data_IF_845033326086
#
_entry.id   IF_845033326086
#
_cell.length_a   1.000
_cell.length_b   1.000
_cell.length_c   1.000
_cell.angle_alpha   90.00
_cell.angle_beta   90.00
_cell.angle_gamma   90.00
#
_symmetry.space_group_name_H-M   'P 1'
#
loop_
_entity.id
_entity.type
_entity.pdbx_description
1 polymer ?
#
# COMPACT_ATOMS: atom_id res chain seq x y z
N UNK A 1 11.99 38.41 15.23
CA UNK A 1 10.49 38.37 15.04
C UNK A 1 10.10 37.26 15.05
N UNK A 2 9.56 37.20 16.03
CA UNK A 2 9.18 35.74 15.98
C UNK A 2 7.51 35.50 15.12
N UNK A 3 7.07 34.86 14.32
CA UNK A 3 6.31 35.40 13.29
C UNK A 3 5.20 33.35 13.85
N UNK A 4 4.60 34.27 15.18
CA UNK A 4 3.68 32.91 15.39
C UNK A 4 2.85 32.53 13.98
N UNK A 5 3.00 31.56 13.42
CA UNK A 5 1.66 30.90 12.42
C UNK A 5 0.67 30.53 13.20
N UNK A 6 -0.57 31.48 12.92
CA UNK A 6 -1.84 30.70 13.65
C UNK A 6 -2.45 29.65 12.87
N UNK A 7 -2.46 28.39 13.84
CA UNK A 7 -3.27 27.13 13.25
C UNK A 7 -4.25 27.65 13.63
N UNK A 8 -4.91 28.29 12.86
CA UNK A 8 -6.82 28.06 12.66
C UNK A 8 -7.40 26.73 12.48
N UNK A 9 -7.84 26.70 14.16
CA UNK A 9 -8.66 25.87 13.78
C UNK A 9 -10.01 25.89 12.95
N UNK A 10 -10.42 24.88 12.32
CA UNK A 10 -11.13 24.80 11.67
C UNK A 10 -12.82 25.25 11.80
N UNK A 11 -13.63 25.80 11.40
CA UNK A 11 -14.80 26.18 11.56
C UNK A 11 -15.69 24.90 11.79
N UNK A 12 -15.96 24.31 12.35
CA UNK A 12 -16.63 22.73 12.03
C UNK A 12 -16.24 20.94 13.12
N UNK A 13 -15.20 21.37 13.52
CA UNK A 13 -14.55 20.54 14.45
C UNK A 13 -14.25 18.93 13.83
N UNK A 14 -13.81 18.09 13.88
CA UNK A 14 -13.23 17.31 13.39
C UNK A 14 -13.80 16.48 12.19
N UNK A 15 -14.73 15.82 12.50
CA UNK A 15 -16.42 15.39 11.62
C UNK A 15 -16.02 16.29 10.38
N UNK A 16 -16.31 17.37 10.57
CA UNK A 16 -16.17 18.30 9.42
C UNK A 16 -15.29 18.28 8.80
N UNK A 17 -13.96 18.52 8.94
CA UNK A 17 -12.53 18.37 8.68
C UNK A 17 -12.23 17.01 7.72
N UNK A 18 -12.90 16.01 8.41
CA UNK A 18 -12.94 14.56 7.82
C UNK A 18 -13.73 14.10 6.91
N UNK A 19 -14.82 15.02 6.50
CA UNK A 19 -15.52 15.23 5.56
C UNK A 19 -15.14 16.08 4.28
N UNK A 20 -14.50 17.29 4.55
CA UNK A 20 -13.32 17.77 3.86
C UNK A 20 -12.73 17.05 2.90
N UNK A 21 -11.83 16.27 4.16
CA UNK A 21 -10.73 15.51 3.39
C UNK A 21 -11.17 14.32 2.37
N UNK A 22 -12.29 13.73 3.16
CA UNK A 22 -13.04 12.38 1.82
C UNK A 22 -13.43 12.83 0.79
N UNK A 23 -14.17 14.53 0.89
CA UNK A 23 -14.41 15.44 -0.70
C UNK A 23 -13.29 15.52 -1.63
N UNK A 24 -12.00 15.62 -0.97
CA UNK A 24 -10.96 16.46 -1.79
C UNK A 24 -10.22 14.72 -2.00
N UNK A 25 -10.56 13.26 -1.87
CA UNK A 25 -9.82 12.55 -2.07
C UNK A 25 -10.93 11.81 -2.97
N UNK A 26 -12.11 12.04 -3.35
CA UNK A 26 -12.86 11.58 -4.08
C UNK A 26 -12.80 12.25 -5.69
N UNK A 27 -12.58 13.47 -5.47
CA UNK A 27 -12.70 14.28 -6.75
C UNK A 27 -11.24 14.27 -7.22
N UNK A 28 -10.07 13.75 -6.23
CA UNK A 28 -8.87 14.06 -6.62
C UNK A 28 -8.63 12.23 -7.47
N UNK A 29 -9.45 11.45 -6.98
CA UNK A 29 -9.30 10.01 -7.53
C UNK A 29 -10.11 9.69 -8.86
N UNK A 30 -11.36 10.71 -8.85
CA UNK A 30 -11.75 11.01 -10.18
C UNK A 30 -11.18 11.44 -10.92
N UNK A 31 -10.71 12.38 -11.03
CA UNK A 31 -9.68 13.25 -11.88
C UNK A 31 -8.68 12.46 -12.53
N UNK A 32 -8.27 11.74 -11.35
CA UNK A 32 -7.01 11.23 -12.25
C UNK A 32 -7.35 9.72 -13.31
N UNK A 33 -8.34 8.75 -12.44
CA UNK A 33 -8.10 7.51 -13.34
C UNK A 33 -9.29 8.09 -14.59
N UNK A 34 -9.77 9.34 -14.51
CA UNK A 34 -10.24 9.61 -15.92
C UNK A 34 -9.50 10.00 -16.77
N UNK A 35 -8.66 10.52 -16.32
CA UNK A 35 -7.87 11.32 -16.79
C UNK A 35 -6.34 10.22 -17.72
N UNK A 36 -6.28 9.33 -16.62
CA UNK A 36 -5.19 8.55 -17.01
C UNK A 36 -5.66 6.97 -17.24
N UNK A 37 -6.75 7.02 -17.33
CA UNK A 37 -7.76 5.40 -17.48
C UNK A 37 -6.90 4.68 -19.00
N UNK A 38 -6.87 5.52 -20.11
CA UNK A 38 -6.05 4.92 -21.63
C UNK A 38 -5.27 4.73 -21.39
N UNK A 39 -3.81 5.51 -20.89
CA UNK A 39 -2.55 5.63 -20.73
C UNK A 39 -2.11 4.53 -20.02
N UNK A 40 -2.96 4.39 -18.84
CA UNK A 40 -3.38 2.88 -17.74
C UNK A 40 -3.27 1.45 -18.07
N UNK A 41 -3.65 1.71 -19.06
CA UNK A 41 -4.60 0.69 -20.02
C UNK A 41 -3.30 -0.28 -20.46
N UNK A 42 -2.64 1.17 -21.53
CA UNK A 42 -1.50 1.06 -22.52
C UNK A 42 -0.25 0.70 -21.90
N UNK A 43 -0.32 1.00 -20.70
CA UNK A 43 1.40 0.87 -19.35
C UNK A 43 1.03 -1.00 -19.09
N UNK A 44 -0.18 -1.18 -18.74
CA UNK A 44 -0.60 -2.55 -18.32
C UNK A 44 0.02 -3.80 -19.52
N UNK A 45 -0.42 -3.56 -20.64
CA UNK A 45 0.11 -3.94 -21.93
C UNK A 45 1.46 -4.01 -21.93
N UNK A 46 2.50 -2.37 -22.24
CA UNK A 46 3.67 -2.53 -22.42
C UNK A 46 4.36 -3.57 -21.19
N UNK A 47 3.64 -3.77 -19.74
CA UNK A 47 4.51 -4.47 -18.40
C UNK A 47 4.18 -5.71 -18.92
N UNK A 48 3.00 -6.07 -19.41
CA UNK A 48 2.78 -7.57 -19.79
C UNK A 48 3.90 -8.09 -20.66
N UNK A 49 4.41 -7.11 -21.47
CA UNK A 49 5.09 -7.42 -22.59
C UNK A 49 6.96 -7.57 -21.99
N UNK A 50 7.11 -7.09 -21.21
CA UNK A 50 8.12 -7.23 -20.20
C UNK A 50 8.17 -8.63 -19.92
N UNK A 51 7.27 -8.89 -19.01
CA UNK A 51 7.08 -9.93 -18.29
C UNK A 51 7.39 -10.80 -19.27
N UNK A 52 6.52 -11.07 -20.57
CA UNK A 52 6.73 -12.06 -21.25
C UNK A 52 7.93 -12.83 -21.83
N UNK A 53 9.20 -11.55 -22.20
CA UNK A 53 10.20 -11.32 -22.32
C UNK A 53 11.16 -11.98 -21.12
N UNK A 54 10.32 -12.40 -20.14
CA UNK A 54 11.31 -12.58 -18.67
C UNK A 54 12.27 -11.40 -17.88
N UNK A 55 11.50 -10.33 -18.41
CA UNK A 55 12.22 -9.08 -18.02
C UNK A 55 11.03 -9.54 -16.13
N UNK A 56 11.62 -8.37 -14.61
CA UNK A 56 10.99 -8.26 -13.61
C UNK A 56 10.51 -6.86 -13.46
N UNK A 57 10.31 -6.42 -12.53
CA UNK A 57 10.35 -5.22 -11.72
C UNK A 57 11.07 -4.88 -10.73
N UNK A 58 12.13 -3.95 -11.11
CA UNK A 58 12.78 -3.32 -10.14
C UNK A 58 12.21 -1.65 -9.55
N UNK A 59 11.68 -2.37 -8.50
CA UNK A 59 10.77 -0.70 -7.80
C UNK A 59 12.00 -0.30 -6.78
N UNK A 60 12.11 0.65 -6.51
CA UNK A 60 13.22 1.83 -5.56
C UNK A 60 12.31 3.10 -5.58
N UNK A 61 13.07 3.59 -4.44
CA UNK A 61 12.69 4.84 -3.52
C UNK A 61 13.81 4.82 -2.96
N UNK A 62 13.41 6.29 -1.92
CA UNK A 62 14.55 6.74 -1.21
C UNK A 62 13.95 7.24 0.56
N UNK A 63 12.89 7.67 0.45
CA UNK A 63 12.05 8.05 1.43
C UNK A 63 11.66 7.01 2.61
N UNK A 64 11.64 7.21 3.56
CA UNK A 64 10.40 6.17 4.27
C UNK A 64 9.31 5.92 3.70
N UNK A 65 8.64 6.17 3.64
CA UNK A 65 6.92 6.43 2.49
C UNK A 65 7.43 5.93 1.29
N UNK A 66 8.54 6.30 0.35
CA UNK A 66 8.57 5.38 -0.88
C UNK A 66 9.25 4.03 -0.15
N UNK A 67 9.81 3.77 0.79
CA UNK A 67 10.30 2.32 1.02
C UNK A 67 9.03 1.24 1.16
N UNK A 68 8.12 1.86 1.59
CA UNK A 68 6.82 0.90 1.93
C UNK A 68 6.00 0.50 1.07
N UNK A 69 5.33 1.71 -0.07
CA UNK A 69 5.57 1.59 -1.81
C UNK A 69 6.45 0.15 -2.33
N UNK A 70 7.83 0.60 -2.24
CA UNK A 70 8.26 -0.64 -3.22
C UNK A 70 8.73 -1.84 -2.13
N UNK A 71 8.23 -2.01 -1.23
CA UNK A 71 8.31 -3.37 -0.33
C UNK A 71 6.29 -3.83 -1.02
N UNK A 72 5.59 -2.80 -0.67
CA UNK A 72 4.15 -3.70 -1.44
C UNK A 72 4.34 -3.62 -2.61
N UNK A 73 4.36 -2.52 -3.35
CA UNK A 73 4.44 -3.81 -5.06
C UNK A 73 5.29 -4.58 -5.04
N UNK A 74 6.04 -4.93 -4.25
CA UNK A 74 7.25 -6.13 -4.71
C UNK A 74 6.41 -7.36 -3.82
N UNK A 75 5.40 -7.50 -2.86
CA UNK A 75 4.82 -8.26 -2.36
C UNK A 75 3.65 -8.30 -3.17
N UNK A 76 3.25 -7.92 -3.44
CA UNK A 76 1.97 -8.11 -4.70
C UNK A 76 2.07 -8.48 -6.14
N UNK A 77 3.81 -8.68 -6.42
CA UNK A 77 3.60 -8.86 -7.47
C UNK A 77 4.60 -10.73 -7.15
N UNK A 78 5.16 -10.76 -5.90
CA UNK A 78 5.66 -11.94 -5.97
C UNK A 78 4.83 -12.97 -5.57
N UNK A 79 3.94 -12.33 -4.42
CA UNK A 79 2.88 -12.84 -3.99
C UNK A 79 1.23 -12.77 -4.17
N UNK A 80 0.73 -13.04 -5.16
CA UNK A 80 -0.54 -12.41 -5.46
C UNK A 80 -1.49 -13.32 -4.52
N UNK A 81 -2.06 -12.33 -3.61
CA UNK A 81 -3.13 -12.74 -2.97
C UNK A 81 -4.93 -13.04 -3.85
N UNK A 82 -5.22 -12.86 -4.78
CA UNK A 82 -6.12 -13.26 -5.49
C UNK A 82 -6.28 -14.53 -6.53
N UNK A 83 -6.96 -15.57 -6.29
CA UNK A 83 -6.80 -16.66 -6.64
C UNK A 83 -6.84 -16.71 -8.53
N UNK A 84 -6.10 -17.51 -8.89
CA UNK A 84 -5.53 -17.68 -10.32
C UNK A 84 -4.92 -16.51 -10.86
N UNK A 85 -4.12 -15.56 -9.83
CA UNK A 85 -2.66 -14.72 -10.51
C UNK A 85 -1.60 -15.16 -10.77
N UNK A 86 -0.72 -15.17 -11.36
CA UNK A 86 0.54 -15.60 -11.39
C UNK A 86 1.32 -14.92 -10.34
N UNK A 87 2.25 -15.52 -9.74
CA UNK A 87 3.69 -14.57 -8.78
C UNK A 87 4.18 -14.11 -10.24
N UNK A 88 4.65 -13.34 -10.53
CA UNK A 88 5.32 -11.97 -11.13
C UNK A 88 6.63 -11.46 -10.75
N UNK A 89 7.77 -11.40 -11.01
CA UNK A 89 8.85 -11.47 -10.53
C UNK A 89 9.38 -10.28 -10.55
N UNK A 90 9.34 -9.27 -9.09
CA UNK A 90 10.11 -8.13 -8.48
C UNK A 90 11.00 -8.37 -7.56
N UNK A 91 11.87 -7.69 -7.48
CA UNK A 91 12.49 -6.99 -6.20
C UNK A 91 12.56 -5.80 -5.97
N UNK A 92 12.39 -5.35 -4.57
CA UNK A 92 12.37 -3.91 -4.12
C UNK A 92 13.68 -3.47 -3.64
N UNK A 93 13.58 -2.26 -4.36
CA UNK A 93 15.48 -1.83 -3.94
C UNK A 93 15.64 -0.55 -3.38
N UNK A 94 16.48 -0.76 -2.43
CA UNK A 94 16.10 0.44 -0.68
C UNK A 94 17.84 0.71 -0.49
N UNK A 95 17.64 1.75 -0.03
CA UNK A 95 19.51 2.03 -0.10
C UNK A 95 20.01 1.99 1.87
N UNK A 96 19.50 0.72 2.61
CA UNK A 96 19.69 -0.29 3.12
C UNK A 96 20.42 -1.65 2.56
N UNK A 97 20.76 -1.86 1.35
CA UNK A 97 21.52 -2.54 0.73
C UNK A 97 22.32 -1.57 -0.08
N UNK A 98 22.92 -0.44 -0.22
CA UNK A 98 23.94 0.58 -0.89
C UNK A 98 22.87 1.55 -1.66
N UNK A 99 23.77 2.49 -2.41
CA UNK A 99 23.03 3.38 -3.12
C UNK A 99 22.23 2.89 -4.09
N UNK A 100 21.76 3.64 -4.20
CA UNK A 100 20.07 2.82 -5.54
C UNK A 100 20.60 3.04 -7.24
N UNK A 101 21.42 4.06 -7.77
CA UNK A 101 22.19 3.70 -8.92
C UNK A 101 23.25 2.29 -9.22
N UNK A 102 24.00 2.25 -7.72
CA UNK A 102 24.52 1.18 -8.09
C UNK A 102 23.88 0.05 -8.45
N UNK A 103 22.99 -0.59 -7.16
CA UNK A 103 21.98 -1.48 -7.26
C UNK A 103 21.35 -1.59 -8.49
N UNK A 104 21.11 -0.11 -9.48
CA UNK A 104 20.13 -0.52 -10.81
C UNK A 104 21.14 -0.98 -11.74
N UNK A 105 22.61 -0.02 -11.35
CA UNK A 105 23.97 -0.50 -12.29
C UNK A 105 23.54 -2.49 -13.02
N UNK A 106 23.92 -2.55 -11.52
CA UNK A 106 23.99 -3.90 -11.62
C UNK A 106 23.17 -5.00 -12.01
N UNK A 107 21.84 -4.69 -11.61
CA UNK A 107 20.31 -5.52 -11.83
C UNK A 107 19.85 -5.17 -13.34
N UNK A 108 19.71 -4.06 -13.39
CA UNK A 108 18.61 -3.23 -14.50
C UNK A 108 19.32 -4.49 -16.03
N UNK A 109 18.44 -4.84 -16.29
CA UNK A 109 18.62 -5.50 -17.85
C UNK A 109 17.20 -4.76 -18.81
N UNK A 110 17.28 -4.63 -19.89
CA UNK A 110 16.29 -4.01 -20.83
C UNK A 110 15.16 -4.77 -20.84
N UNK A 111 14.67 -5.96 -20.59
CA UNK A 111 13.32 -6.42 -20.63
C UNK A 111 12.99 -5.70 -19.21
N UNK A 112 13.45 -5.28 -17.74
CA UNK A 112 12.82 -4.87 -16.80
C UNK A 112 12.22 -4.17 -17.08
N UNK A 113 11.26 -3.66 -16.05
CA UNK A 113 10.51 -2.76 -15.64
C UNK A 113 11.06 -1.76 -14.29
N UNK A 114 11.82 -0.66 -14.59
CA UNK A 114 11.57 -0.11 -13.04
C UNK A 114 10.71 1.05 -12.53
N UNK A 115 10.27 0.85 -11.36
CA UNK A 115 9.31 1.91 -10.87
C UNK A 115 10.20 2.51 -9.71
N UNK A 116 9.97 4.02 -9.96
CA UNK A 116 10.89 5.08 -9.31
C UNK A 116 9.49 5.56 -8.24
N UNK A 117 9.93 5.50 -6.81
CA UNK A 117 8.97 5.83 -6.31
C UNK A 117 9.22 7.21 -5.03
N UNK A 118 8.77 8.43 -4.89
CA UNK A 118 9.27 9.19 -4.31
C UNK A 118 8.91 10.43 -4.98
N UNK A 119 8.69 11.75 -4.04
CA UNK A 119 8.17 13.10 -4.73
C UNK A 119 9.04 14.34 -5.58
N UNK A 120 10.11 13.39 -6.01
CA UNK A 120 11.06 14.13 -7.13
C UNK A 120 12.30 15.09 -6.27
N UNK A 121 12.21 14.89 -5.23
CA UNK A 121 13.32 16.17 -4.94
C UNK A 121 14.52 15.54 -4.18
N UNK A 122 14.96 13.97 -4.41
CA UNK A 122 16.05 13.15 -4.13
C UNK A 122 16.46 12.71 -5.38
N UNK A 123 17.86 13.64 -5.08
CA UNK A 123 19.31 13.30 -6.18
C UNK A 123 19.28 11.86 -6.56
N UNK A 124 19.09 11.14 -6.06
CA UNK A 124 19.16 9.70 -6.22
C UNK A 124 18.43 9.13 -6.75
N UNK A 125 17.10 9.85 -6.45
CA UNK A 125 15.87 8.66 -7.30
C UNK A 125 16.15 9.09 -8.96
N UNK A 126 16.38 10.36 -9.43
CA UNK A 126 16.69 11.10 -10.73
C UNK A 126 17.83 10.31 -11.14
N UNK A 127 18.84 9.95 -10.48
CA UNK A 127 20.23 9.52 -10.84
C UNK A 127 19.69 7.70 -11.12
N UNK A 128 19.08 7.44 -10.28
CA UNK A 128 18.71 5.81 -10.30
C UNK A 128 17.50 5.57 -11.85
N UNK A 129 16.39 6.47 -11.80
CA UNK A 129 15.74 6.54 -13.27
C UNK A 129 16.11 6.64 -14.45
N UNK A 130 17.16 7.79 -14.44
CA UNK A 130 18.82 8.04 -15.60
C UNK A 130 19.31 6.50 -15.76
N UNK A 131 19.57 6.03 -14.68
CA UNK A 131 20.45 4.75 -14.94
C UNK A 131 19.37 3.63 -15.57
N UNK A 132 18.71 3.44 -15.11
CA UNK A 132 17.20 2.57 -15.68
C UNK A 132 16.46 2.86 -17.03
N UNK A 133 16.76 3.74 -17.30
CA UNK A 133 16.49 4.39 -19.05
C UNK A 133 17.51 3.84 -19.87
N UNK A 134 18.94 4.37 -19.17
CA UNK A 134 20.27 4.07 -20.28
C UNK A 134 20.33 2.63 -20.41
N UNK A 135 19.85 1.46 -19.65
CA UNK A 135 20.08 0.25 -19.54
C UNK A 135 18.64 -0.47 -20.08
N UNK A 136 17.75 0.35 -20.50
CA UNK A 136 16.58 0.43 -21.58
C UNK A 136 15.34 -0.42 -21.16
N UNK A 137 15.59 -0.26 -19.45
CA UNK A 137 14.21 -0.62 -18.91
C UNK A 137 12.74 0.11 -19.00
N UNK A 138 12.03 -0.67 -19.51
CA UNK A 138 10.43 0.45 -19.02
C UNK A 138 10.42 1.12 -17.87
N UNK A 139 10.62 2.37 -17.81
CA UNK A 139 10.59 3.71 -16.28
C UNK A 139 8.97 3.63 -16.61
N UNK A 140 8.72 3.69 -14.80
CA UNK A 140 7.56 4.33 -14.17
C UNK A 140 7.81 5.61 -13.35
N UNK A 141 7.00 6.22 -12.69
CA UNK A 141 7.21 7.11 -11.62
C UNK A 141 6.16 8.08 -11.74
N UNK A 142 6.35 8.72 -10.90
CA UNK A 142 4.64 9.20 -10.04
C UNK A 142 5.06 10.68 -9.79
N UNK A 143 5.89 11.27 -9.98
CA UNK A 143 6.30 12.55 -9.93
C UNK A 143 7.70 12.90 -11.27
N UNK A 144 8.01 14.22 -11.83
CA UNK A 144 8.67 14.44 -13.02
C UNK A 144 10.45 14.13 -12.53
N UNK A 145 10.82 12.82 -12.43
CA UNK A 145 11.93 12.22 -12.22
C UNK A 145 12.76 11.56 -13.74
N UNK A 146 11.93 11.91 -15.08
CA UNK A 146 12.46 11.54 -16.18
C UNK A 146 12.32 10.14 -16.28
N UNK A 147 11.16 9.84 -16.19
CA UNK A 147 10.34 8.31 -16.54
C UNK A 147 9.90 8.15 -17.52
N UNK A 148 10.31 7.18 -19.08
CA UNK A 148 9.20 7.03 -19.80
C UNK A 148 7.30 7.23 -19.67
N UNK A 149 6.82 6.98 -18.60
CA UNK A 149 5.57 7.07 -18.42
C UNK A 149 5.65 7.65 -16.60
N UNK A 150 5.40 8.64 -16.91
CA UNK A 150 5.32 9.43 -15.66
C UNK A 150 4.22 9.95 -15.77
N UNK A 151 3.27 9.58 -13.75
CA UNK A 151 1.53 9.92 -13.83
C UNK A 151 2.27 10.95 -12.53
N UNK A 152 1.10 11.65 -12.54
CA UNK A 152 1.01 12.69 -12.01
C UNK A 152 -0.51 13.06 -11.10
N UNK A 153 -0.72 12.54 -9.95
CA UNK A 153 -1.87 12.51 -9.22
C UNK A 153 -1.54 14.21 -8.78
N UNK A 154 -3.13 14.55 -8.88
CA UNK A 154 -4.17 15.44 -8.51
C UNK A 154 -3.75 16.19 -7.25
N UNK A 155 -3.68 17.57 -7.34
CA UNK A 155 -3.68 17.97 -5.70
C UNK A 155 -2.39 18.48 -5.24
N UNK A 156 -2.52 18.90 -4.16
CA UNK A 156 -0.68 19.36 -3.22
C UNK A 156 -0.66 18.19 -1.76
N UNK A 157 -1.48 17.12 -1.48
CA UNK A 157 -2.01 16.95 -0.34
C UNK A 157 -1.07 15.34 -0.47
N UNK A 158 0.26 15.13 -0.06
CA UNK A 158 0.75 13.70 -0.03
C UNK A 158 0.42 13.10 0.09
N UNK A 159 -0.86 12.60 1.05
CA UNK A 159 -1.20 11.45 1.53
C UNK A 159 -2.08 11.29 0.82
N UNK A 160 -3.17 11.76 -0.36
CA UNK A 160 -3.98 11.89 -1.44
C UNK A 160 -3.21 11.30 -2.37
N UNK A 161 -1.72 12.21 -2.91
CA UNK A 161 -0.84 11.58 -3.96
C UNK A 161 -0.52 9.68 -3.56
N UNK A 162 0.11 9.57 -2.25
CA UNK A 162 0.34 8.54 -1.99
C UNK A 162 -1.18 7.23 -2.26
N UNK A 163 -1.81 7.66 -1.77
CA UNK A 163 -2.75 6.81 -2.22
C UNK A 163 -3.27 6.17 -3.43
N UNK A 164 -3.13 7.65 -4.56
CA UNK A 164 -3.51 7.63 -6.05
C UNK A 164 -2.64 6.29 -6.18
N UNK A 165 -1.43 6.55 -5.67
CA UNK A 165 0.61 5.64 -6.34
C UNK A 165 -0.16 4.11 -6.05
N UNK A 166 -0.40 4.02 -4.82
CA UNK A 166 -0.84 3.00 -4.78
C UNK A 166 -1.88 2.04 -4.98
N UNK A 167 -3.09 2.92 -5.39
CA UNK A 167 -4.43 2.51 -6.15
C UNK A 167 -4.04 2.19 -7.48
N UNK A 168 -3.16 2.91 -8.47
CA UNK A 168 -2.43 2.83 -9.32
C UNK A 168 -1.50 1.30 -9.65
N UNK A 169 -0.79 1.15 -8.70
CA UNK A 169 -0.01 0.34 -8.86
C UNK A 169 -0.57 -0.96 -8.38
N UNK A 170 -1.56 -1.18 -7.59
CA UNK A 170 -2.77 -2.57 -7.57
C UNK A 170 -3.54 -2.91 -8.83
N UNK A 171 -4.17 -1.48 -9.27
CA UNK A 171 -4.88 -1.76 -10.98
C UNK A 171 -3.83 -2.59 -11.64
N UNK A 172 -2.62 -1.77 -11.97
CA UNK A 172 -1.33 -2.08 -13.06
C UNK A 172 -1.32 -4.02 -12.72
N UNK A 173 -0.99 -4.00 -11.06
CA UNK A 173 -1.06 -5.66 -11.26
C UNK A 173 -1.94 -6.62 -11.53
N UNK A 174 -3.42 -5.86 -11.26
CA UNK A 174 -4.28 -6.64 -11.42
C UNK A 174 -4.55 -6.83 -12.75
N UNK A 175 -4.24 -5.88 -13.70
CA UNK A 175 -5.00 -5.80 -15.01
C UNK A 175 -3.71 -6.29 -16.25
N UNK A 176 -2.38 -6.39 -15.50
CA UNK A 176 -1.26 -7.14 -16.15
C UNK A 176 -1.60 -8.33 -16.35
N UNK A 177 -2.42 -8.78 -15.63
CA UNK A 177 -2.84 -10.52 -15.79
C UNK A 177 -3.84 -10.43 -17.29
N UNK A 178 -4.70 -9.93 -17.20
CA UNK A 178 -5.11 -10.07 -18.87
C UNK A 178 -4.74 -9.92 -19.90
N UNK A 179 -3.32 -9.57 -20.31
CA UNK A 179 -3.23 -9.73 -21.01
C UNK A 179 -2.17 -11.13 -21.41
N UNK A 180 -2.30 -11.72 -20.30
CA UNK A 180 -1.68 -12.98 -19.89
C UNK A 180 -3.00 -14.19 -20.75
N UNK A 181 -4.01 -13.35 -20.56
CA UNK A 181 -4.96 -14.99 -20.62
C UNK A 181 -5.52 -14.73 -22.20
N UNK A 182 -5.01 -13.74 -22.89
CA UNK A 182 -5.01 -13.40 -24.34
C UNK A 182 -3.76 -13.83 -25.20
N UNK A 183 -4.25 -15.03 -26.31
CA UNK A 183 -3.23 -15.46 -26.84
C UNK A 183 -3.05 -14.63 -28.22
N UNK A 184 -1.57 -14.33 -28.18
CA UNK A 184 -0.97 -13.41 -29.66
C UNK A 184 -1.11 -11.87 -28.97
N UNK A 185 -1.62 -11.94 -28.42
CA UNK A 185 -1.12 -9.70 -27.78
C UNK A 185 0.30 -9.96 -27.02
N UNK A 186 0.97 -10.92 -26.85
CA UNK A 186 1.91 -10.42 -26.22
C UNK A 186 3.52 -10.95 -27.19
N UNK A 187 4.35 -9.90 -28.28
CA UNK A 187 4.94 -10.29 -28.57
C UNK A 187 6.35 -11.18 -27.56
N UNK A 188 7.15 -11.97 -28.00
CA UNK A 188 8.15 -12.57 -28.09
C UNK A 188 8.20 -13.48 -26.77
N UNK A 189 6.95 -13.65 -26.71
CA UNK A 189 6.25 -15.15 -25.73
C UNK A 189 6.62 -16.18 -26.44
N UNK A 190 7.90 -17.03 -25.14
CA UNK A 190 8.74 -17.74 -25.59
C UNK A 190 8.12 -18.93 -25.37
N UNK A 191 7.70 -20.35 -25.59
CA UNK A 191 6.95 -21.23 -25.70
C UNK A 191 7.19 -21.49 -24.54
N UNK A 192 5.73 -21.81 -23.93
CA UNK A 192 5.37 -22.54 -22.75
C UNK A 192 6.29 -22.64 -21.66
N UNK A 193 6.05 -22.02 -20.49
CA UNK A 193 6.48 -22.96 -19.44
C UNK A 193 4.98 -22.70 -18.87
N UNK A 194 4.78 -23.88 -19.03
CA UNK A 194 3.66 -24.74 -18.55
C UNK A 194 3.18 -24.56 -16.89
N UNK A 195 2.73 -23.65 -16.63
CA UNK A 195 2.60 -23.75 -14.95
C UNK A 195 1.50 -24.14 -15.10
N UNK A 196 0.89 -25.32 -14.21
CA UNK A 196 -0.09 -26.54 -13.99
C UNK A 196 -1.33 -25.37 -13.37
N UNK A 197 -2.29 -25.08 -14.10
CA UNK A 197 -3.21 -24.27 -14.40
C UNK A 197 -4.56 -24.97 -13.26
N UNK A 198 -4.49 -26.53 -12.50
CA UNK A 198 -4.91 -26.81 -12.39
C UNK A 198 -5.78 -26.83 -10.90
N UNK A 199 -6.80 -27.11 -11.75
CA UNK A 199 -8.50 -26.87 -11.64
C UNK A 199 -9.34 -25.42 -11.21
N UNK A 200 -8.29 -24.68 -11.60
CA UNK A 200 -9.18 -22.93 -11.51
C UNK A 200 -9.62 -22.70 -12.98
N UNK A 201 -9.29 -23.74 -14.26
CA UNK A 201 -9.90 -23.38 -15.43
C UNK A 201 -11.52 -23.92 -15.76
N UNK A 202 -12.01 -24.19 -14.64
CA UNK A 202 -12.99 -24.65 -14.42
C UNK A 202 -14.29 -23.38 -13.38
N UNK A 203 -13.66 -22.64 -13.12
CA UNK A 203 -14.00 -21.53 -12.24
C UNK A 203 -13.85 -20.03 -13.40
N UNK A 204 -13.36 -20.32 -13.80
CA UNK A 204 -13.73 -19.05 -15.43
C UNK A 204 -14.03 -19.87 -16.70
N UNK A 205 -15.25 -19.83 -16.83
CA UNK A 205 -15.22 -20.26 -18.20
C UNK A 205 -15.53 -19.21 -19.09
N UNK A 206 -14.74 -17.93 -19.23
CA UNK A 206 -14.46 -16.94 -20.09
C UNK A 206 -13.20 -16.83 -20.36
N UNK A 207 -12.35 -17.45 -19.63
CA UNK A 207 -10.82 -18.13 -20.12
C UNK A 207 -10.80 -18.84 -20.93
N UNK A 208 -11.87 -19.26 -21.86
CA UNK A 208 -11.55 -19.80 -23.49
C UNK A 208 -10.75 -18.69 -24.33
N UNK A 209 -9.56 -18.67 -24.25
CA UNK A 209 -8.96 -18.19 -25.38
C UNK A 209 -10.04 -17.66 -26.50
N UNK A 210 -10.15 -16.49 -26.67
CA UNK A 210 -10.82 -15.57 -27.70
C UNK A 210 -9.89 -14.72 -28.30
N UNK A 211 -9.79 -14.92 -29.71
CA UNK A 211 -9.17 -14.34 -30.63
C UNK A 211 -9.66 -12.60 -30.44
N UNK A 212 -8.97 -11.92 -29.49
CA UNK A 212 -9.77 -10.98 -29.00
C UNK A 212 -8.44 -9.74 -29.86
N UNK A 213 -8.64 -8.74 -30.42
CA UNK A 213 -7.48 -7.97 -31.27
C UNK A 213 -7.05 -6.92 -30.13
N UNK A 214 -6.16 -6.42 -30.13
CA UNK A 214 -5.39 -5.81 -29.46
C UNK A 214 -6.28 -4.58 -28.55
N UNK A 215 -6.65 -3.72 -29.50
CA UNK A 215 -7.71 -2.61 -29.24
C UNK A 215 -8.56 -2.94 -28.57
N UNK A 216 -9.91 -4.09 -28.74
CA UNK A 216 -10.52 -4.31 -27.52
C UNK A 216 -10.33 -4.78 -26.38
N UNK A 217 -8.79 -5.75 -25.98
CA UNK A 217 -8.77 -5.58 -25.21
C UNK A 217 -8.09 -4.38 -24.28
N UNK A 218 -7.37 -3.42 -24.95
CA UNK A 218 -7.04 -2.35 -24.37
C UNK A 218 -8.81 -1.70 -23.95
N UNK A 219 -9.47 -1.19 -24.63
CA UNK A 219 -10.69 -0.98 -24.61
C UNK A 219 -11.42 -1.34 -22.68
N UNK A 220 -11.24 -2.84 -22.76
CA UNK A 220 -11.88 -3.48 -22.00
C UNK A 220 -10.77 -3.50 -20.55
N UNK A 221 -9.56 -3.37 -20.71
CA UNK A 221 -8.43 -2.47 -19.48
C UNK A 221 -9.04 -1.55 -19.43
N UNK A 222 -9.08 -0.68 -20.07
CA UNK A 222 -9.54 1.00 -19.69
C UNK A 222 -11.05 0.97 -18.81
N UNK A 223 -12.21 0.38 -19.62
CA UNK A 223 -12.79 0.00 -18.47
C UNK A 223 -13.36 -0.24 -17.14
N UNK A 224 -12.50 -1.05 -17.59
CA UNK A 224 -11.77 -1.67 -16.01
C UNK A 224 -11.27 -0.96 -14.71
N UNK A 225 -10.36 -0.13 -15.24
CA UNK A 225 -9.46 1.23 -14.74
C UNK A 225 -10.60 1.93 -14.09
N UNK A 226 -11.46 2.64 -14.91
CA UNK A 226 -12.56 3.64 -14.89
C UNK A 226 -13.67 2.77 -13.77
N UNK A 227 -13.79 1.75 -13.71
CA UNK A 227 -14.75 0.83 -12.85
C UNK A 227 -13.82 1.50 -11.01
N UNK A 228 -12.60 0.56 -11.17
CA UNK A 228 -12.05 0.06 -10.24
C UNK A 228 -11.70 1.80 -9.34
N UNK A 229 -11.41 2.66 -9.99
CA UNK A 229 -11.16 4.04 -9.57
C UNK A 229 -12.70 4.60 -8.78
N UNK A 230 -14.28 4.23 -9.03
CA UNK A 230 -15.26 4.13 -8.74
C UNK A 230 -15.20 3.46 -7.48
N UNK A 231 -14.90 2.53 -7.59
CA UNK A 231 -15.34 1.02 -6.76
C UNK A 231 -14.41 1.33 -5.03
N UNK A 232 -13.39 2.38 -5.65
CA UNK A 232 -12.12 2.30 -4.39
C UNK A 232 -12.47 3.88 -3.44
N UNK A 233 -13.53 4.57 -4.69
CA UNK A 233 -13.91 5.65 -3.95
C UNK A 233 -15.06 5.15 -3.51
N UNK A 234 -15.99 5.04 -3.54
CA UNK A 234 -17.09 4.49 -2.88
C UNK A 234 -16.67 3.68 -1.39
N UNK A 235 -16.22 2.43 -1.39
CA UNK A 235 -16.01 2.09 -0.54
C UNK A 235 -14.93 3.00 0.48
N UNK A 236 -14.28 3.91 0.13
CA UNK A 236 -13.31 5.14 1.28
C UNK A 236 -14.37 5.67 1.75
N UNK A 237 -15.28 6.13 1.26
CA UNK A 237 -16.42 6.86 1.66
C UNK A 237 -17.51 6.26 2.59
N UNK A 238 -17.80 5.15 2.35
CA UNK A 238 -18.44 4.09 3.13
C UNK A 238 -17.66 3.83 4.22
N UNK A 239 -16.27 3.51 4.27
CA UNK A 239 -15.42 2.76 5.57
C UNK A 239 -15.22 4.28 6.68
N UNK A 240 -14.97 5.54 5.72
CA UNK A 240 -14.65 6.10 6.45
C UNK A 240 -15.55 7.25 7.69
N UNK A 241 -16.90 7.27 6.58
CA UNK A 241 -18.47 7.47 7.46
C UNK A 241 -18.74 6.52 8.23
N UNK A 242 -18.42 5.45 8.10
CA UNK A 242 -19.00 3.97 8.89
C UNK A 242 -17.82 4.15 10.38
N UNK A 243 -16.34 5.08 10.13
CA UNK A 243 -16.12 4.44 11.00
C UNK A 243 -15.60 5.85 11.97
N UNK A 244 -15.93 6.76 11.53
CA UNK A 244 -16.43 8.41 12.55
C UNK A 244 -16.06 8.08 14.16
N UNK A 245 -17.54 7.32 14.35
CA UNK A 245 -17.51 6.87 16.04
C UNK A 245 -16.14 6.18 16.97
N UNK A 246 -15.28 5.60 15.57
CA UNK A 246 -14.66 5.30 16.38
C UNK A 246 -13.35 5.84 16.14
N UNK A 247 -12.69 6.64 14.81
CA UNK A 247 -11.45 7.39 14.18
C UNK A 247 -11.80 8.51 15.36
N UNK A 248 -12.58 9.63 15.84
CA UNK A 248 -12.47 10.15 16.52
C UNK A 248 -11.48 10.28 17.93
N UNK A 249 -12.22 9.17 19.05
CA UNK A 249 -11.96 8.36 20.11
C UNK A 249 -10.37 7.96 20.06
N UNK A 250 -10.10 7.53 18.53
CA UNK A 250 -8.86 6.47 18.32
C UNK A 250 -7.82 7.91 18.40
N UNK A 251 -7.83 8.63 17.99
CA UNK A 251 -6.93 10.01 17.50
C UNK A 251 -6.80 10.45 18.57
N UNK A 252 -8.00 10.78 19.85
CA UNK A 252 -7.32 11.34 20.96
C UNK A 252 -6.60 10.09 21.89
N UNK A 253 -7.12 8.60 21.99
CA UNK A 253 -6.00 8.00 22.91
C UNK A 253 -4.89 8.12 22.20
N UNK A 254 -4.32 8.01 20.73
CA UNK A 254 -2.95 8.07 20.09
C UNK A 254 -2.38 9.67 20.93
N UNK A 255 -3.15 10.36 20.57
CA UNK A 255 -2.82 11.70 21.01
C UNK A 255 -2.18 12.00 22.82
N UNK A 256 -2.96 11.34 23.63
CA UNK A 256 -2.95 11.27 25.27
C UNK A 256 -1.55 10.21 25.19
N UNK A 257 -1.82 8.83 24.23
CA UNK A 257 -0.57 7.79 23.88
C UNK A 257 0.61 8.94 24.22
N UNK A 258 0.90 9.72 22.96
CA UNK A 258 1.78 10.75 22.80
C UNK A 258 2.41 11.74 23.99
N UNK A 259 1.11 12.08 24.71
CA UNK A 259 1.50 13.09 25.59
C UNK A 259 2.07 12.89 27.43
N UNK A 260 1.25 11.07 27.07
CA UNK A 260 1.92 10.77 28.19
C UNK A 260 3.71 9.88 27.64
N UNK A 261 3.97 10.16 26.21
CA UNK A 261 5.55 9.44 26.68
C UNK A 261 5.52 8.25 25.82
N UNK A 262 4.22 7.67 25.44
CA UNK A 262 3.89 6.43 25.16
C UNK A 262 4.57 6.61 23.41
N UNK A 263 4.59 5.45 23.18
CA UNK A 263 4.60 5.27 21.56
C UNK A 263 3.02 4.40 20.94
N UNK A 264 3.16 4.88 19.40
CA UNK A 264 2.45 4.07 18.61
C UNK A 264 3.41 3.03 17.78
N UNK A 265 2.61 1.58 18.09
CA UNK A 265 3.38 -0.05 18.00
C UNK A 265 2.91 -0.29 16.76
N UNK A 266 3.18 -0.56 15.53
CA UNK A 266 2.34 -1.29 14.41
C UNK A 266 2.56 -2.47 13.57
N UNK A 267 2.06 -2.99 13.24
CA UNK A 267 2.09 -4.43 12.98
C UNK A 267 1.04 -5.21 11.97
N UNK A 268 1.47 -6.02 10.81
CA UNK A 268 0.40 -6.66 10.07
C UNK A 268 1.56 -7.55 9.01
N UNK A 269 0.87 -8.36 8.41
CA UNK A 269 1.81 -9.42 7.29
C UNK A 269 1.08 -9.03 5.98
N UNK A 270 2.40 -9.02 5.34
CA UNK A 270 2.21 -9.18 3.92
C UNK A 270 2.05 -7.50 3.29
N UNK A 271 1.16 -6.99 2.74
CA UNK A 271 0.92 -5.49 2.11
C UNK A 271 0.31 -5.29 3.35
N UNK A 272 -0.59 -6.16 5.00
CA UNK A 272 -0.47 -5.33 5.71
C UNK A 272 0.69 -5.08 6.67
N UNK A 273 1.54 -5.43 6.14
CA UNK A 273 3.16 -4.97 6.93
C UNK A 273 3.39 -3.83 6.35
N UNK A 274 2.98 -3.49 5.14
CA UNK A 274 3.70 -2.09 4.58
C UNK A 274 2.93 -1.42 4.97
N UNK A 275 1.39 -1.28 5.11
CA UNK A 275 0.50 -0.11 5.86
C UNK A 275 1.44 -0.05 7.12
N UNK A 276 1.59 -0.90 8.63
CA UNK A 276 2.35 -0.42 9.68
C UNK A 276 4.21 0.00 9.27
N UNK A 277 4.46 -0.25 8.04
CA UNK A 277 5.61 0.44 8.12
C UNK A 277 5.08 2.07 7.08
N UNK A 278 4.23 2.10 6.88
CA UNK A 278 3.82 3.43 6.32
C UNK A 278 2.81 4.69 7.44
N UNK A 279 2.39 3.56 8.11
CA UNK A 279 1.70 4.49 9.42
C UNK A 279 2.19 4.85 10.11
N UNK A 280 3.86 4.11 10.29
CA UNK A 280 4.83 4.54 10.98
C UNK A 280 6.10 5.87 10.74
N UNK A 281 5.99 5.48 9.44
CA UNK A 281 6.68 6.54 8.49
C UNK A 281 6.31 8.01 8.66
N UNK A 282 4.40 7.83 8.68
CA UNK A 282 3.74 9.53 8.56
C UNK A 282 4.04 10.14 9.91
N UNK A 283 4.34 9.08 11.20
CA UNK A 283 4.59 9.85 12.52
C UNK A 283 5.73 9.98 12.85
N UNK A 284 6.84 9.61 12.48
CA UNK A 284 8.14 9.59 12.69
C UNK A 284 9.11 10.74 11.41
N UNK A 285 8.09 10.42 10.46
CA UNK A 285 8.45 12.21 10.00
C UNK A 285 7.58 12.30 8.82
N UNK A 286 6.65 12.95 9.32
CA UNK A 286 5.20 13.68 8.38
C UNK A 286 5.35 14.13 7.65
N UNK A 287 4.78 14.49 6.02
CA UNK A 287 5.07 15.19 5.13
C UNK A 287 4.27 16.49 4.98
N UNK A 288 3.84 16.81 6.34
CA UNK A 288 3.52 18.11 6.71
C UNK A 288 3.89 18.79 7.94
N UNK A 289 4.35 19.66 8.18
CA UNK A 289 4.67 20.46 9.17
C UNK A 289 4.58 20.20 10.52
N UNK A 290 3.78 18.99 10.88
CA UNK A 290 3.71 18.15 12.41
C UNK A 290 4.52 17.83 13.06
N UNK A 291 4.37 17.84 14.18
CA UNK A 291 5.46 17.12 15.20
C UNK A 291 5.32 15.91 14.53
N UNK A 292 6.47 15.20 15.26
CA UNK A 292 7.17 14.11 14.85
C UNK A 292 6.64 13.26 16.32
N UNK A 293 6.06 12.17 15.98
CA UNK A 293 5.88 11.44 17.28
C UNK A 293 6.38 9.75 17.32
N UNK A 294 6.88 9.57 18.35
CA UNK A 294 7.41 8.33 18.15
C UNK A 294 6.56 6.84 17.63
N UNK A 295 6.97 6.42 17.31
CA UNK A 295 6.42 5.07 16.43
C UNK A 295 7.09 3.83 16.33
N UNK A 296 6.75 2.68 16.28
CA UNK A 296 7.44 1.62 16.28
C UNK A 296 7.17 1.03 15.40
N UNK A 297 7.84 0.03 14.27
CA UNK A 297 7.49 -0.75 13.71
C UNK A 297 7.75 -2.57 13.71
N UNK A 298 6.73 -3.24 13.93
CA UNK A 298 7.22 -4.52 14.20
C UNK A 298 7.24 -5.18 13.27
N UNK A 299 7.52 -4.89 11.55
CA UNK A 299 7.89 -5.83 11.03
C UNK A 299 9.46 -4.99 10.23
N UNK A 300 9.66 -4.20 10.53
CA UNK A 300 10.99 -4.06 10.49
C UNK A 300 12.15 -4.79 10.15
N UNK A 301 12.75 -5.60 11.65
CA UNK A 301 13.65 -6.03 11.54
C UNK A 301 13.23 -7.96 10.78
N UNK A 302 13.98 -8.02 9.93
CA UNK A 302 13.96 -9.21 8.96
C UNK A 302 14.73 -10.20 10.14
N UNK A 303 15.54 -9.78 10.97
CA UNK A 303 16.33 -11.22 11.55
C UNK A 303 15.58 -11.73 12.51
N UNK A 304 14.77 -10.57 13.38
CA UNK A 304 13.91 -10.59 14.22
C UNK A 304 12.83 -11.74 13.87
N UNK A 305 12.29 -11.32 12.91
CA UNK A 305 11.01 -12.27 12.45
C UNK A 305 10.87 -13.36 12.09
N UNK A 306 12.30 -13.66 11.16
CA UNK A 306 12.85 -15.19 10.71
C UNK A 306 13.08 -15.75 11.72
N UNK A 307 14.39 -15.16 12.74
CA UNK A 307 14.33 -16.05 13.85
C UNK A 307 12.78 -16.47 14.96
N UNK A 308 12.34 -15.68 15.17
CA UNK A 308 10.93 -15.90 16.17
C UNK A 308 10.12 -17.11 15.18
N UNK A 309 9.72 -16.81 13.78
CA UNK A 309 8.98 -17.80 12.80
C UNK A 309 9.72 -19.00 13.15
N UNK A 310 11.09 -19.61 13.03
CA UNK A 310 12.00 -20.58 13.37
C UNK A 310 11.79 -21.11 14.08
N UNK A 311 11.82 -19.96 15.76
CA UNK A 311 12.58 -20.88 16.99
C UNK A 311 10.95 -21.19 17.87
N UNK A 312 10.19 -20.28 17.79
CA UNK A 312 8.84 -20.21 18.14
C UNK A 312 7.61 -20.49 17.46
N UNK A 313 7.59 -20.14 16.23
CA UNK A 313 6.42 -20.10 15.09
C UNK A 313 5.93 -19.04 14.93
N UNK A 314 5.45 -18.68 13.88
CA UNK A 314 5.09 -17.72 13.27
C UNK A 314 3.66 -17.19 14.07
N UNK A 315 3.11 -17.78 14.87
CA UNK A 315 1.85 -17.54 15.56
C UNK A 315 2.53 -16.40 16.49
N UNK A 316 3.87 -16.04 17.24
CA UNK A 316 4.15 -15.53 17.94
C UNK A 316 5.17 -14.36 17.58
N UNK A 317 5.40 -13.92 16.46
CA UNK A 317 6.51 -13.06 16.07
C UNK A 317 6.19 -12.03 16.73
N UNK A 318 4.59 -10.93 16.41
CA UNK A 318 4.43 -9.97 16.71
C UNK A 318 4.37 -9.41 18.68
N UNK A 319 3.71 -11.00 18.93
CA UNK A 319 3.52 -11.03 20.54
C UNK A 319 4.78 -11.31 21.17
N UNK A 320 5.63 -11.65 20.70
CA UNK A 320 7.52 -12.08 20.97
C UNK A 320 7.76 -10.29 21.65
N UNK A 321 7.53 -9.57 20.45
CA UNK A 321 8.09 -8.22 20.47
C UNK A 321 7.24 -7.14 21.13
N UNK A 322 6.09 -7.29 20.88
CA UNK A 322 5.16 -6.96 22.51
C UNK A 322 5.60 -7.01 23.75
N UNK A 323 6.04 -8.45 24.16
CA UNK A 323 6.52 -8.55 25.54
C UNK A 323 8.23 -7.78 26.07
N UNK A 324 8.45 -7.83 24.90
CA UNK A 324 10.35 -7.20 24.73
C UNK A 324 9.96 -5.68 25.03
N UNK A 325 8.91 -4.83 24.34
CA UNK A 325 9.24 -3.75 23.40
C UNK A 325 8.24 -2.93 24.73
N UNK A 326 6.86 -3.46 24.94
CA UNK A 326 5.62 -2.40 24.96
C UNK A 326 5.41 -2.20 26.29
N UNK A 327 5.02 -1.21 26.32
CA UNK A 327 4.90 -0.21 27.81
C UNK A 327 3.45 0.05 27.80
N UNK A 328 2.62 0.00 29.35
CA UNK A 328 1.14 0.64 29.36
C UNK A 328 0.88 2.02 29.11
N UNK A 329 1.68 2.55 28.60
CA UNK A 329 1.18 3.97 27.69
C UNK A 329 1.28 4.14 26.71
N UNK A 330 1.87 3.08 25.49
CA UNK A 330 1.94 2.57 24.27
C UNK A 330 0.32 2.36 23.44
N UNK A 331 0.04 2.75 22.16
CA UNK A 331 -0.63 2.08 21.71
C UNK A 331 -0.34 1.12 20.51
N UNK A 332 -0.94 -0.01 20.52
CA UNK A 332 -0.76 -1.24 19.36
C UNK A 332 -1.91 -1.42 18.71
N UNK A 333 -1.22 -0.78 17.48
CA UNK A 333 -2.02 -0.74 15.78
C UNK A 333 -1.48 -1.88 15.02
N UNK A 334 -2.88 -2.58 14.69
CA UNK A 334 -2.77 -3.91 13.93
C UNK A 334 -3.24 -3.82 12.86
N UNK A 335 -2.69 -4.02 11.21
CA UNK A 335 -3.55 -4.27 10.37
C UNK A 335 -3.76 -6.18 9.87
N UNK A 336 -4.95 -6.08 9.76
CA UNK A 336 -5.12 -7.39 8.75
C UNK A 336 -6.37 -7.74 7.84
N UNK A 337 -6.43 -7.61 6.67
CA UNK A 337 -7.76 -7.78 5.67
C UNK A 337 -7.82 -8.87 6.65
N UNK A 338 -7.82 -10.20 6.97
CA UNK A 338 -9.24 -10.98 6.95
C UNK A 338 -10.11 -11.04 8.55
N UNK A 339 -9.03 -9.76 9.70
CA UNK A 339 -9.15 -9.96 10.81
C UNK A 339 -8.87 -11.55 11.31
N UNK A 340 -8.37 -12.71 11.23
CA UNK A 340 -8.06 -13.60 11.25
C UNK A 340 -7.09 -14.40 11.50
N UNK A 341 -6.04 -13.76 11.28
CA UNK A 341 -4.35 -14.28 11.34
C UNK A 341 -4.08 -13.91 12.90
N UNK A 342 -3.86 -15.21 13.20
CA UNK A 342 -3.31 -15.97 14.11
C UNK A 342 -2.32 -15.59 15.36
N UNK A 343 -1.66 -14.75 14.30
CA UNK A 343 -0.17 -13.59 14.95
C UNK A 343 -0.57 -12.59 15.65
N UNK A 344 -1.68 -12.06 14.70
CA UNK A 344 -2.18 -10.90 14.69
C UNK A 344 -2.84 -10.60 16.22
N UNK A 345 -3.96 -11.76 16.00
CA UNK A 345 -4.69 -12.23 17.39
C UNK A 345 -4.15 -12.63 18.76
N UNK A 346 -3.28 -13.06 18.27
CA UNK A 346 -2.38 -13.53 19.45
C UNK A 346 -1.68 -12.08 20.39
N UNK A 347 -0.89 -10.80 19.31
CA UNK A 347 -0.04 -9.81 19.51
C UNK A 347 -1.27 -9.43 20.20
N UNK A 348 -2.95 -8.91 19.53
CA UNK A 348 -3.82 -8.40 20.41
C UNK A 348 -3.78 -8.65 21.62
N UNK A 349 -4.16 -9.71 22.08
CA UNK A 349 -4.28 -10.51 23.76
C UNK A 349 -3.27 -10.10 24.33
N UNK A 350 -1.74 -10.38 23.75
CA UNK A 350 -0.67 -10.22 24.67
C UNK A 350 -0.54 -8.21 25.10
N UNK A 351 -0.79 -7.37 23.73
CA UNK A 351 -0.74 -6.50 24.53
C UNK A 351 -1.99 -5.80 25.55
N UNK A 352 -3.15 -6.58 25.12
CA UNK A 352 -4.05 -5.95 26.53
C UNK A 352 -3.78 -6.59 27.45
N UNK A 353 -3.12 -7.80 27.21
CA UNK A 353 -2.68 -8.32 29.24
C UNK A 353 -1.93 -7.31 29.70
N UNK A 354 -1.07 -6.64 29.01
CA UNK A 354 0.08 -5.75 29.80
C UNK A 354 -0.45 -4.53 29.73
N UNK A 355 -1.64 -4.43 29.66
CA UNK A 355 -2.49 -2.65 30.14
C UNK A 355 -2.26 -1.94 28.49
N UNK A 356 -1.37 -2.06 27.29
CA UNK A 356 -1.57 -1.46 26.30
C UNK A 356 -2.88 -1.70 25.52
N UNK A 357 -3.53 -0.18 25.34
CA UNK A 357 -4.61 -0.01 24.48
C UNK A 357 -4.25 -0.32 22.89
N UNK A 358 -5.18 -0.98 22.29
CA UNK A 358 -5.22 -1.57 21.15
C UNK A 358 -6.44 -0.97 19.93
N UNK A 359 -5.54 -0.92 18.89
CA UNK A 359 -6.55 -0.89 17.09
C UNK A 359 -6.45 -1.66 16.71
N UNK A 360 -7.20 -1.61 16.03
CA UNK A 360 -7.23 -2.90 14.87
C UNK A 360 -7.67 -2.37 13.34
N UNK A 361 -7.64 -1.77 12.41
CA UNK A 361 -7.78 -2.03 10.92
C UNK A 361 -7.74 -3.13 10.26
N UNK A 362 -9.13 -3.85 9.87
CA UNK A 362 -9.60 -5.32 9.37
C UNK A 362 -10.16 -5.16 8.16
N UNK A 363 -10.54 -5.99 7.55
CA UNK A 363 -11.54 -5.89 6.20
C UNK A 363 -12.42 -6.86 6.59
N UNK A 364 -13.01 -7.53 5.37
CA UNK A 364 -14.14 -8.16 5.17
C UNK A 364 -15.66 -7.76 6.20
N UNK A 365 -15.52 -8.77 7.09
CA UNK A 365 -16.78 -8.80 8.74
C UNK A 365 -16.15 -8.33 10.19
N UNK A 366 -14.60 -7.91 9.59
CA UNK A 366 -14.13 -8.21 10.96
C UNK A 366 -13.43 -8.95 11.42
N UNK A 367 -13.70 -10.00 11.04
CA UNK A 367 -13.35 -11.79 11.50
C UNK A 367 -13.73 -11.58 13.04
N UNK A 368 -12.23 -12.52 13.66
CA UNK A 368 -12.31 -13.28 14.97
C UNK A 368 -11.76 -11.28 15.75
N UNK A 369 -11.51 -10.62 14.99
CA UNK A 369 -11.06 -9.45 16.51
C UNK A 369 -11.89 -8.78 16.14
N UNK A 370 -12.93 -8.29 15.52
CA UNK A 370 -14.46 -7.84 15.83
C UNK A 370 -15.13 -8.65 16.98
N UNK A 371 -15.34 -9.83 16.15
CA UNK A 371 -16.51 -11.28 16.99
C UNK A 371 -15.96 -11.27 18.33
N UNK A 372 -14.79 -11.52 18.70
CA UNK A 372 -14.37 -11.54 20.10
C UNK A 372 -13.78 -10.08 20.92
N UNK A 373 -14.08 -9.28 20.06
CA UNK A 373 -13.59 -7.78 20.65
C UNK A 373 -12.41 -8.12 21.33
N UNK A 374 -11.20 -8.10 20.59
CA UNK A 374 -9.93 -8.57 20.67
C UNK A 374 -9.32 -6.97 20.61
N UNK A 375 -9.61 -6.10 19.82
CA UNK A 375 -8.88 -4.36 19.69
C UNK A 375 -10.33 -3.50 20.68
N UNK A 376 -9.63 -2.61 21.50
CA UNK A 376 -10.17 -1.47 21.95
C UNK A 376 -10.60 -0.37 20.98
N UNK A 377 -10.67 -0.52 19.94
CA UNK A 377 -10.77 0.57 18.07
C UNK A 377 -10.64 -0.37 17.37
N UNK A 378 -11.82 -1.00 16.25
CA UNK A 378 -11.78 -1.30 15.37
C UNK A 378 -12.16 -0.64 14.18
N UNK A 379 -11.92 -0.40 13.08
CA UNK A 379 -12.44 -0.64 11.85
C UNK A 379 -12.33 -1.08 10.92
N UNK A 380 -13.86 -1.29 10.31
CA UNK A 380 -13.86 -2.09 9.31
C UNK A 380 -13.98 -1.65 7.96
N UNK A 381 -13.41 -2.26 6.91
CA UNK A 381 -13.31 -1.60 5.52
C UNK A 381 -14.29 -3.22 4.95
N UNK A 382 -15.54 -3.22 4.64
CA UNK A 382 -16.46 -4.17 4.42
C UNK A 382 -16.18 -4.58 3.12
N UNK A 383 -15.24 -4.64 2.71
CA UNK A 383 -15.20 -5.53 1.08
C UNK A 383 -14.22 -6.98 1.45
N UNK A 384 -14.75 -7.79 -0.02
CA UNK A 384 -13.93 -8.74 0.31
C UNK A 384 -12.40 -9.20 -1.27
N UNK A 385 -12.04 -7.83 -1.52
CA UNK A 385 -11.14 -7.60 -2.32
C UNK A 385 -9.90 -7.35 -1.55
N UNK A 386 -9.07 -7.75 -1.35
CA UNK A 386 -7.40 -7.85 -0.48
C UNK A 386 -6.94 -6.10 -1.02
N UNK A 387 -6.89 -5.53 -2.28
CA UNK A 387 -6.26 -4.92 -2.19
C UNK A 387 -7.51 -3.14 -1.97
N UNK A 388 -8.64 -3.29 -2.60
CA UNK A 388 -9.54 -2.54 -2.17
C UNK A 388 -9.26 -1.81 -0.74
N UNK A 389 -9.44 -2.84 0.51
CA UNK A 389 -9.48 -2.86 1.69
C UNK A 389 -8.23 -2.38 1.82
N UNK A 390 -6.65 -2.59 1.51
CA UNK A 390 -5.78 -2.18 1.89
C UNK A 390 -5.81 -0.25 1.29
N UNK A 391 -6.16 -0.21 -0.11
CA UNK A 391 -6.10 1.20 -0.70
C UNK A 391 -7.54 2.14 0.68
N UNK A 392 -8.08 1.70 1.16
CA UNK A 392 -9.27 2.01 1.87
C UNK A 392 -9.02 2.12 3.38
N UNK A 393 -8.17 1.37 3.74
CA UNK A 393 -7.11 1.43 4.81
C UNK A 393 -6.32 2.46 4.94
N UNK A 394 -5.52 2.63 3.87
CA UNK A 394 -4.33 4.06 3.65
C UNK A 394 -5.40 4.96 3.86
N UNK A 395 -6.25 5.34 3.41
CA UNK A 395 -7.06 6.94 4.01
C UNK A 395 -7.24 6.58 4.84
N UNK A 396 -7.91 5.87 5.84
CA UNK A 396 -8.28 5.37 7.07
C UNK A 396 -6.96 6.03 8.09
N UNK A 397 -5.89 5.33 7.78
CA UNK A 397 -4.85 5.54 8.80
C UNK A 397 -3.88 7.63 8.90
N UNK A 398 -4.13 7.63 6.97
CA UNK A 398 -3.90 9.33 6.60
C UNK A 398 -4.81 9.99 7.28
N UNK A 399 -5.60 9.61 6.97
CA UNK A 399 -7.22 10.50 7.97
C UNK A 399 -7.07 10.52 9.78
N UNK A 400 -6.55 9.61 10.17
CA UNK A 400 -6.03 9.48 12.00
C UNK A 400 -4.96 10.06 11.93
N UNK A 401 -3.82 9.91 11.24
CA UNK A 401 -2.68 10.94 11.10
C UNK A 401 -3.16 12.34 11.48
N UNK A 402 -3.46 12.93 10.63
CA UNK A 402 -4.33 14.16 10.86
C UNK A 402 -5.26 14.29 11.72
N UNK A 403 -6.15 13.64 12.51
CA UNK A 403 -7.29 13.34 13.37
C UNK A 403 -5.97 14.17 14.62
N UNK A 404 -5.13 13.09 15.14
CA UNK A 404 -4.21 12.80 15.93
C UNK A 404 -3.59 14.78 16.44
N UNK A 405 -3.49 15.86 15.41
CA UNK A 405 -3.12 16.94 15.64
C UNK A 405 -4.27 17.98 15.28
N UNK A 406 -5.63 17.43 15.10
CA UNK A 406 -6.69 18.24 15.40
C UNK A 406 -7.31 17.75 16.62
N UNK A 407 -7.37 16.70 17.24
CA UNK A 407 -8.13 16.78 18.58
C UNK A 407 -7.63 17.38 19.69
N UNK A 408 -7.58 18.37 20.42
CA UNK A 408 -6.52 18.80 21.43
C UNK A 408 -7.44 17.98 22.99
#
# INVERSE_FOLDING_TARGET
>A
MTGTTSTTTPVGGPAARVAELLARRTADNAEFFVTEAERIARLCHRVAERFARGGRILAFGVTPAARSDVRHVTVEFVHPVIVGKRALPAIGLTREAGPLPVQLDLLATPEDVAIGFGAGEEAELHEGMALARARGCLTIAFDEIGAEWAFHPPGADPFVHQELVETLYHVVWELVHVFFEHRGLLEGRKERVVHDAGGSAFLYPFLAEAEAGLDDVLADVRASVLMKGVEVSELREQTIRAALPTLIPLARALRETFDAGGRLLAFGNGGSATDAMDVVADFRDPPHRWPRRPALDLTEDTALLTALANDIGEDSIFARQLISHARPEDLALAFSTSGNSRNIIRALREARRRGVRTAALVGYDGGRILAERLADYVVVVPSQNIPRIQEAQASVYHILRELVELVA
#
